data_IF_817742438778
#
_entry.id   IF_817742438778
#
_cell.length_a   1.000
_cell.length_b   1.000
_cell.length_c   1.000
_cell.angle_alpha   90.00
_cell.angle_beta   90.00
_cell.angle_gamma   90.00
#
_symmetry.space_group_name_H-M   'P 1'
#
loop_
_entity.id
_entity.type
_entity.pdbx_description
1 polymer ?
#
# COMPACT_ATOMS: atom_id res chain seq x y z
N UNK A 1 -0.11 1.92 -13.40
CA UNK A 1 -0.99 1.81 -12.72
C UNK A 1 -1.63 1.97 -11.65
N UNK A 2 -0.63 2.13 -10.56
CA UNK A 2 -0.93 2.67 -8.82
C UNK A 2 -1.03 4.39 -9.50
N UNK A 3 -0.18 4.86 -10.25
CA UNK A 3 -0.42 6.19 -10.84
C UNK A 3 -2.17 6.63 -10.73
N UNK A 4 -2.86 5.95 -12.03
CA UNK A 4 -4.19 5.70 -12.27
C UNK A 4 -5.20 5.92 -10.96
N UNK A 5 -4.49 4.88 -10.18
CA UNK A 5 -5.11 4.64 -8.79
C UNK A 5 -5.14 5.43 -7.83
N UNK A 6 -4.33 6.40 -7.55
CA UNK A 6 -3.55 7.42 -6.69
C UNK A 6 -4.99 8.65 -7.24
N UNK A 7 -4.91 8.87 -8.51
CA UNK A 7 -5.39 9.87 -8.93
C UNK A 7 -6.75 9.74 -8.44
N UNK A 8 -7.20 8.14 -9.11
CA UNK A 8 -8.97 8.19 -8.81
C UNK A 8 -9.41 8.22 -7.23
N UNK A 9 -8.40 7.77 -6.17
CA UNK A 9 -8.54 7.89 -5.00
C UNK A 9 -8.46 8.97 -4.12
N UNK A 10 -7.63 10.50 -4.87
CA UNK A 10 -8.06 11.48 -4.89
C UNK A 10 -9.37 12.07 -5.01
N UNK A 11 -9.82 11.83 -6.63
CA UNK A 11 -10.60 12.33 -7.25
C UNK A 11 -11.90 12.18 -6.44
N UNK A 12 -12.09 10.94 -6.11
CA UNK A 12 -12.89 10.14 -5.29
C UNK A 12 -13.05 10.70 -3.43
N UNK A 13 -11.80 11.20 -3.22
CA UNK A 13 -11.57 11.21 -1.43
C UNK A 13 -11.80 10.65 -0.30
N UNK A 14 -11.36 9.37 -1.45
CA UNK A 14 -11.29 8.03 -0.20
C UNK A 14 -10.84 7.81 0.93
N UNK A 15 -11.06 7.38 1.94
CA UNK A 15 -9.93 7.37 3.46
C UNK A 15 -9.58 6.38 3.25
N UNK A 16 -9.59 5.41 2.39
CA UNK A 16 -8.97 4.25 2.18
C UNK A 16 -8.94 3.45 1.01
N UNK A 17 -7.66 2.66 0.73
CA UNK A 17 -7.58 1.92 -0.66
C UNK A 17 -7.18 0.70 -0.14
N UNK A 18 -7.63 -0.35 -0.53
CA UNK A 18 -7.88 -1.61 0.07
C UNK A 18 -6.78 -2.56 -1.42
N UNK A 19 -5.53 -3.48 -0.77
CA UNK A 19 -4.96 -4.05 -1.76
C UNK A 19 -4.91 -5.82 -1.17
N UNK A 20 -5.90 -6.43 -2.08
CA UNK A 20 -5.83 -7.91 -1.69
C UNK A 20 -4.76 -8.45 -2.47
N UNK A 21 -3.82 -9.37 -1.67
CA UNK A 21 -2.47 -10.07 -1.99
C UNK A 21 -2.75 -11.32 -1.36
N UNK A 22 -3.67 -11.92 -1.45
CA UNK A 22 -3.96 -12.86 -0.78
C UNK A 22 -3.64 -14.09 -1.57
N UNK A 23 -4.31 -14.01 -2.65
CA UNK A 23 -3.34 -14.97 -3.80
C UNK A 23 -2.27 -14.77 -4.31
N UNK A 24 -1.78 -13.72 -4.33
CA UNK A 24 -0.43 -13.18 -4.70
C UNK A 24 0.91 -13.98 -4.26
N UNK A 25 1.11 -14.90 -4.98
CA UNK A 25 2.50 -16.13 -4.50
C UNK A 25 3.61 -15.27 -4.96
N UNK A 26 3.82 -14.47 -6.11
CA UNK A 26 5.38 -13.81 -5.80
C UNK A 26 4.84 -12.39 -6.06
N UNK A 27 5.74 -11.52 -5.50
CA UNK A 27 6.07 -9.93 -6.09
C UNK A 27 7.26 -9.75 -6.26
N UNK A 28 8.11 -9.04 -7.02
CA UNK A 28 9.36 -8.92 -7.67
C UNK A 28 9.77 -7.68 -7.44
N UNK A 29 10.86 -7.15 -7.25
CA UNK A 29 11.30 -5.54 -6.77
C UNK A 29 11.18 -4.54 -7.86
N UNK A 30 10.70 -4.24 -8.80
CA UNK A 30 9.90 -3.44 -9.52
C UNK A 30 8.88 -3.65 -9.23
N UNK A 31 8.18 -4.05 -8.82
CA UNK A 31 6.64 -3.96 -8.26
C UNK A 31 6.32 -3.55 -6.99
N UNK A 32 7.03 -3.86 -6.37
CA UNK A 32 7.89 -3.67 -4.40
C UNK A 32 8.13 -2.32 -4.80
N UNK A 33 8.77 -1.80 -5.36
CA UNK A 33 9.41 -0.27 -5.60
C UNK A 33 8.48 0.32 -6.21
N UNK A 34 7.56 0.12 -6.91
CA UNK A 34 6.37 0.96 -7.45
C UNK A 34 5.46 1.16 -6.31
N UNK A 35 5.41 0.50 -4.83
CA UNK A 35 4.22 0.70 -3.81
C UNK A 35 5.08 1.92 -2.83
N UNK A 36 6.55 1.26 -2.84
CA UNK A 36 7.16 2.41 -2.07
C UNK A 36 6.82 3.78 -2.76
N UNK A 37 7.01 3.99 -3.65
CA UNK A 37 6.59 5.13 -4.98
C UNK A 37 5.52 6.01 -4.53
N UNK A 38 4.73 4.72 -4.53
CA UNK A 38 3.01 5.55 -4.46
C UNK A 38 2.57 5.54 -2.60
N UNK A 39 3.53 5.31 -1.68
CA UNK A 39 3.66 5.38 -0.60
C UNK A 39 3.95 6.51 0.19
N UNK A 40 5.09 6.95 -0.48
CA UNK A 40 5.81 8.07 -0.33
C UNK A 40 5.08 9.51 -1.14
N UNK A 41 4.64 9.21 -2.49
CA UNK A 41 3.85 9.97 -2.97
C UNK A 41 2.50 10.43 -1.97
N UNK A 42 1.94 9.80 -1.25
CA UNK A 42 0.86 9.69 -0.23
C UNK A 42 0.89 10.22 0.96
N UNK A 43 2.46 10.24 1.57
CA UNK A 43 3.26 10.96 2.56
C UNK A 43 3.50 12.35 2.57
N UNK A 44 3.58 12.65 1.27
CA UNK A 44 4.27 14.11 0.45
C UNK A 44 2.89 14.89 0.47
N UNK A 45 1.55 14.16 0.71
CA UNK A 45 0.42 15.15 0.53
C UNK A 45 -0.01 15.80 1.70
N UNK A 46 -1.04 17.00 1.33
CA UNK A 46 -1.11 17.97 2.27
C UNK A 46 -1.90 16.55 3.27
N UNK A 47 -1.84 16.67 4.67
CA UNK A 47 -2.53 16.32 5.78
C UNK A 47 -3.73 15.27 5.63
N UNK A 48 -4.85 16.27 5.18
CA UNK A 48 -6.13 16.65 4.96
C UNK A 48 -6.72 15.60 3.74
N UNK A 49 -5.44 15.45 2.69
CA UNK A 49 -6.21 14.83 1.58
C UNK A 49 -5.24 13.49 1.69
N UNK A 50 -4.82 13.11 2.73
CA UNK A 50 -4.01 11.65 2.47
C UNK A 50 -5.17 10.87 2.90
N UNK A 51 -4.79 9.57 3.01
CA UNK A 51 -5.75 8.48 2.52
C UNK A 51 -4.57 7.04 3.31
N UNK A 52 -5.82 6.49 4.01
CA UNK A 52 -5.11 5.12 4.28
C UNK A 52 -4.82 3.61 3.22
N UNK A 53 -3.63 3.01 3.21
CA UNK A 53 -3.17 1.82 2.55
C UNK A 53 -3.21 0.79 3.09
N UNK A 54 -4.59 -0.32 3.04
CA UNK A 54 -4.39 -1.78 3.38
C UNK A 54 -4.25 -2.68 2.86
N UNK A 55 -3.66 -3.53 3.00
CA UNK A 55 -2.86 -4.52 2.24
C UNK A 55 -3.69 -5.63 3.22
N UNK A 56 -3.87 -6.75 2.54
CA UNK A 56 -4.89 -7.74 2.83
C UNK A 56 -3.94 -8.77 2.23
N UNK A 57 -3.09 -9.50 3.20
CA UNK A 57 -2.30 -10.57 3.02
C UNK A 57 -2.55 -12.08 3.75
N UNK A 58 -1.79 -12.95 2.89
CA UNK A 58 -1.81 -13.87 3.55
C UNK A 58 -0.41 -14.20 4.14
N UNK A 59 -0.87 -14.92 5.67
CA UNK A 59 0.50 -15.13 6.41
C UNK A 59 1.19 -16.13 5.97
N UNK A 60 0.72 -16.98 5.31
CA UNK A 60 1.27 -18.39 5.37
C UNK A 60 2.58 -18.04 4.26
N UNK A 61 2.61 -16.81 3.25
CA UNK A 61 3.33 -16.35 2.20
C UNK A 61 4.37 -15.54 2.94
N UNK A 62 5.69 -15.91 3.04
CA UNK A 62 6.55 -15.14 3.37
C UNK A 62 7.34 -13.71 3.30
N UNK A 63 7.21 -14.12 1.87
CA UNK A 63 7.38 -12.55 1.57
C UNK A 63 6.51 -11.33 1.80
N UNK A 64 4.93 -11.87 2.26
CA UNK A 64 4.11 -10.96 2.24
C UNK A 64 4.22 -10.60 3.66
N UNK A 65 4.52 -11.45 4.92
CA UNK A 65 4.82 -11.14 6.05
C UNK A 65 5.57 -10.45 6.04
N UNK A 66 7.39 -10.65 5.39
CA UNK A 66 8.71 -9.81 6.21
C UNK A 66 7.95 -7.99 4.79
N UNK A 67 7.87 -8.26 3.38
CA UNK A 67 7.82 -7.14 2.94
C UNK A 67 6.63 -6.19 3.33
N UNK A 68 5.85 -6.62 3.42
CA UNK A 68 4.49 -5.61 3.84
C UNK A 68 4.87 -5.26 5.58
N UNK A 69 5.85 -6.14 6.72
CA UNK A 69 5.74 -5.38 7.32
C UNK A 69 6.44 -4.30 7.48
N UNK A 70 7.84 -4.50 6.65
CA UNK A 70 8.86 -3.28 5.83
C UNK A 70 8.14 -1.97 5.57
N UNK A 71 7.06 -2.26 4.42
CA UNK A 71 5.99 -1.43 4.06
C UNK A 71 5.29 -0.33 5.23
N UNK A 72 4.90 -1.47 6.39
CA UNK A 72 4.04 -0.90 7.54
C UNK A 72 5.44 0.36 8.51
N UNK A 73 6.22 -0.35 8.61
CA UNK A 73 7.31 0.58 9.53
C UNK A 73 7.88 1.83 8.71
N UNK A 74 7.85 1.87 7.20
CA UNK A 74 8.01 2.90 6.32
C UNK A 74 7.00 3.68 6.53
N UNK A 75 5.51 4.10 6.59
CA UNK A 75 4.36 4.75 6.82
C UNK A 75 3.66 4.36 7.77
N UNK A 76 3.59 4.49 9.02
CA UNK A 76 3.17 3.68 10.20
C UNK A 76 1.44 4.29 10.19
N UNK A 77 1.95 5.46 10.00
CA UNK A 77 0.48 5.88 10.16
C UNK A 77 -0.79 5.86 9.13
N UNK A 78 0.28 5.29 7.54
CA UNK A 78 -0.86 5.25 6.45
C UNK A 78 -0.93 3.95 6.34
N UNK A 79 0.03 2.86 6.88
CA UNK A 79 -0.25 2.00 6.46
C UNK A 79 -0.79 0.44 7.30
N UNK A 80 -1.92 -0.36 7.34
CA UNK A 80 -2.20 -1.13 7.73
C UNK A 80 -2.16 -2.63 7.17
N UNK A 81 -2.43 -3.54 7.66
CA UNK A 81 -1.86 -5.31 6.97
C UNK A 81 -3.34 -5.69 7.94
N UNK A 82 -4.12 -6.51 7.22
CA UNK A 82 -5.25 -7.38 7.33
C UNK A 82 -4.82 -8.54 7.07
N UNK A 83 -5.75 -9.60 7.87
CA UNK A 83 -4.82 -11.23 7.43
C UNK A 83 -6.63 -11.96 7.08
#
# INVERSE_FOLDING_TARGET
MLASLHEKAQALGVASVAIDLTQLEFMNSSCFKAFVSWIDRVQQMDAQKQYRIRFVSNPAILWQRRSLHALQCFAAELISIDR
#
